data_IF_028280961523
#
_entry.id   IF_028280961523
#
_cell.length_a   1.000
_cell.length_b   1.000
_cell.length_c   1.000
_cell.angle_alpha   90.00
_cell.angle_beta   90.00
_cell.angle_gamma   90.00
#
_symmetry.space_group_name_H-M   'P 1'
#
loop_
_entity.id
_entity.type
_entity.pdbx_description
1 polymer ?
#
# COMPACT_ATOMS: atom_id res chain seq x y z
N UNK A 1 17.15 -1.29 -15.40
CA UNK A 1 17.05 0.11 -14.26
C UNK A 1 16.26 -1.10 -13.32
N UNK A 2 16.74 -1.54 -11.84
CA UNK A 2 15.47 -1.71 -10.88
C UNK A 2 15.53 -0.08 -10.63
N UNK A 3 14.23 0.50 -10.63
CA UNK A 3 13.59 1.17 -9.44
C UNK A 3 13.06 0.87 -8.08
N UNK A 4 14.31 0.39 -7.27
CA UNK A 4 13.74 -0.38 -6.09
C UNK A 4 14.34 0.76 -4.66
N UNK A 5 13.60 1.51 -5.05
CA UNK A 5 13.08 2.58 -3.80
C UNK A 5 11.73 3.06 -3.70
N UNK A 6 10.80 2.75 -3.33
CA UNK A 6 9.45 3.07 -2.26
C UNK A 6 10.07 2.88 -1.13
N UNK A 7 10.70 3.60 -0.30
CA UNK A 7 10.72 3.36 1.48
C UNK A 7 9.35 3.65 1.63
N UNK A 8 8.61 2.32 1.37
CA UNK A 8 6.84 2.41 2.03
C UNK A 8 7.48 2.10 3.61
N UNK A 9 9.24 2.11 3.97
CA UNK A 9 8.76 2.28 5.49
C UNK A 9 9.13 3.18 5.81
N UNK A 10 8.16 3.24 6.67
CA UNK A 10 7.88 4.56 8.06
C UNK A 10 7.17 5.98 7.49
N UNK A 11 6.21 6.39 6.85
CA UNK A 11 6.02 7.67 7.04
C UNK A 11 5.27 8.07 7.89
N UNK A 12 6.09 9.03 8.72
CA UNK A 12 5.35 9.96 9.53
C UNK A 12 4.52 11.35 9.38
N UNK A 13 3.60 11.00 9.29
CA UNK A 13 2.14 11.96 8.78
C UNK A 13 1.62 12.76 10.04
N UNK A 14 0.94 13.99 10.28
CA UNK A 14 -0.27 14.20 10.88
C UNK A 14 -0.97 14.11 10.10
N UNK A 15 -1.88 13.21 10.77
CA UNK A 15 -3.39 12.78 9.94
C UNK A 15 -4.42 13.97 10.34
N UNK A 16 -5.38 13.96 8.91
CA UNK A 16 -6.39 15.04 9.24
C UNK A 16 -7.64 14.81 9.92
N UNK A 17 -7.65 13.67 10.49
CA UNK A 17 -8.87 12.32 10.50
C UNK A 17 -9.35 13.46 11.70
N UNK A 18 -11.26 13.43 11.66
CA UNK A 18 -12.05 14.48 12.17
C UNK A 18 -11.87 14.12 13.73
N UNK A 19 -12.29 12.21 13.72
CA UNK A 19 -12.46 11.54 14.48
C UNK A 19 -11.35 11.30 15.77
N UNK A 20 -11.80 11.85 17.14
CA UNK A 20 -10.87 11.35 18.24
C UNK A 20 -10.96 10.34 19.23
N UNK A 21 -10.21 9.60 20.02
CA UNK A 21 -9.88 8.40 20.66
C UNK A 21 -8.99 8.82 21.63
N UNK A 22 -8.90 8.92 22.60
CA UNK A 22 -7.89 8.64 24.04
C UNK A 22 -7.39 9.94 23.55
N UNK A 23 -7.83 10.98 23.63
CA UNK A 23 -7.12 12.77 22.97
C UNK A 23 -6.41 12.22 21.80
N UNK A 24 -6.37 11.04 21.07
CA UNK A 24 -5.51 10.97 19.79
C UNK A 24 -6.72 11.36 18.53
N UNK A 25 -6.21 12.42 17.90
CA UNK A 25 -6.66 12.04 16.20
C UNK A 25 -6.79 10.88 15.50
N UNK A 26 -7.73 10.65 15.03
CA UNK A 26 -7.43 8.92 14.12
C UNK A 26 -6.73 9.35 13.06
N UNK A 27 -6.18 8.40 12.32
CA UNK A 27 -5.68 8.44 10.71
C UNK A 27 -7.01 8.55 10.01
N UNK A 28 -6.34 9.44 8.60
CA UNK A 28 -7.47 9.13 7.60
C UNK A 28 -7.25 7.41 6.49
N UNK A 29 -7.88 6.88 7.39
CA UNK A 29 -8.23 5.57 6.60
C UNK A 29 -8.11 5.82 4.73
N UNK A 30 -9.01 6.49 4.42
CA UNK A 30 -8.83 6.91 3.09
C UNK A 30 -7.59 7.59 2.30
N UNK A 31 -6.82 8.23 2.77
CA UNK A 31 -5.74 8.34 2.66
C UNK A 31 -5.23 7.44 1.99
N UNK A 32 -4.22 7.51 0.18
CA UNK A 32 -3.53 7.09 -0.43
C UNK A 32 -2.69 6.09 0.12
N UNK A 33 -1.62 6.40 1.10
CA UNK A 33 -0.81 5.98 1.57
C UNK A 33 -1.05 5.38 2.74
N UNK A 34 -2.08 5.11 3.80
CA UNK A 34 -2.93 4.15 4.49
C UNK A 34 -3.30 3.00 4.09
N UNK A 35 -3.12 1.97 3.78
CA UNK A 35 -3.03 0.48 3.56
C UNK A 35 -4.18 0.16 5.51
N UNK A 36 -4.97 -0.49 4.37
CA UNK A 36 -6.20 -1.05 5.37
C UNK A 36 -6.80 -1.93 4.78
N UNK A 37 -6.94 -3.22 5.46
CA UNK A 37 -8.08 -4.47 5.07
C UNK A 37 -8.99 -3.85 4.57
N UNK A 38 -8.96 -4.33 3.23
CA UNK A 38 -10.23 -4.32 2.34
C UNK A 38 -10.47 -5.26 1.36
N UNK A 39 -11.45 -6.18 1.72
CA UNK A 39 -11.83 -7.36 0.71
C UNK A 39 -12.68 -7.01 -0.67
N UNK A 40 -12.23 -6.97 -1.60
CA UNK A 40 -13.12 -6.51 -2.64
C UNK A 40 -13.85 -7.41 -3.63
N UNK A 41 -13.23 -8.51 -2.96
CA UNK A 41 -14.23 -10.11 -3.72
C UNK A 41 -13.40 -10.47 -4.92
N UNK A 42 -12.52 -9.35 -5.74
CA UNK A 42 -11.31 -9.32 -6.86
C UNK A 42 -10.76 -10.27 -6.66
N UNK A 43 -10.60 -11.66 -7.42
CA UNK A 43 -9.87 -12.80 -7.57
C UNK A 43 -8.19 -12.32 -8.16
N UNK A 44 -7.13 -13.16 -7.87
CA UNK A 44 -5.24 -12.59 -8.08
C UNK A 44 -5.78 -12.42 -9.36
N UNK A 45 -6.43 -13.60 -10.59
CA UNK A 45 -6.23 -13.59 -11.62
C UNK A 45 -6.60 -12.17 -12.25
N UNK A 46 -8.30 -11.89 -12.12
CA UNK A 46 -8.85 -10.13 -12.24
C UNK A 46 -7.44 -9.54 -11.89
N UNK A 47 -7.21 -9.49 -11.07
CA UNK A 47 -6.34 -8.01 -10.74
C UNK A 47 -5.03 -8.29 -11.05
N UNK A 48 -4.15 -9.58 -11.51
CA UNK A 48 -3.38 -10.00 -13.02
C UNK A 48 -3.44 -8.89 -14.18
N UNK A 49 -5.03 -9.54 -14.65
CA UNK A 49 -5.44 -9.03 -15.57
C UNK A 49 -5.22 -7.28 -15.91
N UNK A 50 -6.29 -6.77 -14.31
CA UNK A 50 -5.99 -5.37 -14.58
C UNK A 50 -4.82 -4.68 -14.50
N UNK A 51 -3.77 -5.02 -13.48
CA UNK A 51 -1.97 -4.99 -13.79
C UNK A 51 -1.53 -4.77 -14.99
N UNK A 52 -1.60 -5.81 -15.86
CA UNK A 52 -1.93 -5.66 -17.46
C UNK A 52 -1.75 -4.93 -18.18
N UNK A 53 -3.35 -4.54 -18.18
CA UNK A 53 -4.14 -3.38 -19.20
C UNK A 53 -3.98 -2.37 -18.50
N UNK A 54 -3.43 -2.03 -17.73
CA UNK A 54 -2.99 -0.70 -16.71
C UNK A 54 -1.40 -0.43 -17.30
N UNK A 55 -0.39 -0.88 -17.37
CA UNK A 55 0.75 -1.08 -17.60
C UNK A 55 0.64 -0.94 -19.27
N UNK A 56 -0.33 -1.23 -20.00
CA UNK A 56 -0.54 -1.15 -21.73
C UNK A 56 -0.55 0.26 -21.54
N UNK A 57 -1.86 0.56 -21.09
CA UNK A 57 -2.51 2.29 -21.29
C UNK A 57 -1.59 3.23 -20.83
N UNK A 58 -0.89 2.61 -19.75
CA UNK A 58 0.48 3.61 -19.06
C UNK A 58 1.36 3.77 -20.20
N UNK A 59 1.62 2.86 -20.66
CA UNK A 59 3.06 2.67 -21.51
C UNK A 59 2.61 3.87 -23.05
N UNK A 60 1.44 3.64 -23.31
CA UNK A 60 0.89 4.18 -24.61
C UNK A 60 1.30 5.82 -24.32
N UNK A 61 0.45 5.95 -22.90
CA UNK A 61 0.71 7.85 -22.23
C UNK A 61 2.07 8.19 -21.86
N UNK A 62 3.21 7.43 -22.02
CA UNK A 62 4.54 7.66 -21.20
C UNK A 62 4.20 7.91 -20.02
N UNK A 63 3.61 7.24 -18.99
CA UNK A 63 3.33 7.35 -17.76
C UNK A 63 3.57 6.06 -16.75
N UNK A 64 5.02 6.13 -16.32
CA UNK A 64 5.40 4.67 -15.70
C UNK A 64 5.28 4.97 -14.00
N UNK A 65 4.58 3.89 -13.50
CA UNK A 65 4.12 3.61 -11.95
C UNK A 65 3.48 4.82 -11.13
N UNK A 66 4.07 4.99 -10.49
CA UNK A 66 4.28 6.39 -9.80
C UNK A 66 3.26 7.64 -10.56
N UNK A 67 3.64 8.13 -11.66
CA UNK A 67 3.26 8.79 -12.42
C UNK A 67 1.64 8.65 -12.82
N UNK A 68 1.23 6.82 -12.43
CA UNK A 68 0.41 6.81 -12.93
C UNK A 68 -0.73 6.67 -12.26
N UNK A 69 -1.61 7.24 -11.70
CA UNK A 69 -2.98 7.62 -11.11
C UNK A 69 -3.77 6.19 -11.04
N UNK A 70 -3.63 5.34 -12.41
CA UNK A 70 -4.34 4.35 -12.46
C UNK A 70 -3.46 3.19 -11.33
N UNK A 71 -1.75 3.12 -11.82
CA UNK A 71 -1.23 2.20 -10.88
C UNK A 71 -1.22 2.39 -9.37
N UNK A 72 -1.58 3.72 -9.25
CA UNK A 72 -1.45 4.10 -7.72
C UNK A 72 -2.31 3.38 -7.16
N UNK A 73 -3.87 3.69 -7.72
CA UNK A 73 -5.29 2.86 -7.13
C UNK A 73 -5.60 2.09 -7.12
N UNK A 74 -4.47 0.80 -8.45
CA UNK A 74 -4.38 -0.53 -8.31
C UNK A 74 -3.62 -1.05 -7.19
N UNK A 75 -2.29 -0.87 -7.27
CA UNK A 75 -1.79 -0.79 -5.90
C UNK A 75 -2.43 -0.55 -4.66
N UNK A 76 -3.08 0.33 -4.30
CA UNK A 76 -3.92 0.51 -3.01
C UNK A 76 -4.94 -0.74 -2.99
N UNK A 77 -5.46 -1.02 -4.00
CA UNK A 77 -6.86 -1.95 -3.68
C UNK A 77 -5.97 -3.70 -3.70
N UNK A 78 -4.98 -3.79 -4.73
CA UNK A 78 -4.30 -5.03 -4.77
C UNK A 78 -4.05 -5.31 -3.24
N UNK A 79 -2.60 -4.23 -3.00
CA UNK A 79 -1.89 -4.40 -1.56
C UNK A 79 -3.56 -4.26 -0.61
N UNK A 80 -4.50 -3.84 -0.44
CA UNK A 80 -5.39 -3.47 0.82
C UNK A 80 -6.25 -5.41 0.93
N UNK A 81 -5.66 -5.71 -0.11
CA UNK A 81 -6.29 -7.56 0.45
C UNK A 81 -5.91 -8.49 1.02
N UNK A 82 -4.68 -7.97 1.28
CA UNK A 82 -3.82 -8.73 2.08
C UNK A 82 -2.96 -8.10 3.54
N UNK A 83 -3.80 -6.49 3.98
CA UNK A 83 -2.91 -5.59 4.38
C UNK A 83 -3.77 -6.54 5.60
N UNK A 84 -3.75 -5.76 6.97
CA UNK A 84 -4.49 -5.68 8.20
C UNK A 84 -5.24 -4.91 8.37
N UNK A 85 -5.62 -4.86 9.39
CA UNK A 85 -7.13 -3.84 9.59
C UNK A 85 -6.88 -2.75 10.35
N UNK A 86 -6.11 -1.89 10.14
CA UNK A 86 -5.33 -1.14 10.92
C UNK A 86 -6.41 0.01 11.61
N UNK A 87 -7.24 0.26 10.42
CA UNK A 87 -8.60 0.90 11.48
C UNK A 87 -9.12 0.36 12.50
N UNK A 88 -9.39 -1.24 12.44
CA UNK A 88 -10.47 -1.83 13.49
C UNK A 88 -9.09 -1.91 14.90
N UNK A 89 -7.95 -2.12 14.88
CA UNK A 89 -6.48 -2.33 15.48
C UNK A 89 -6.40 -0.88 15.84
N UNK A 90 -5.85 0.10 15.16
CA UNK A 90 -5.75 1.17 15.74
C UNK A 90 -7.60 2.05 16.96
N UNK A 91 -8.79 1.84 16.44
CA UNK A 91 -9.77 2.28 16.69
C UNK A 91 -10.06 1.40 18.29
N UNK A 92 -9.41 -0.07 18.35
CA UNK A 92 -9.89 -0.79 19.02
C UNK A 92 -8.46 -0.73 19.96
N UNK A 93 -7.85 -0.75 19.77
CA UNK A 93 -6.35 -0.29 20.61
C UNK A 93 -6.73 0.87 21.72
N UNK A 94 -7.07 2.20 20.89
CA UNK A 94 -7.36 3.14 21.74
C UNK A 94 -8.27 2.97 22.59
N UNK A 95 -9.77 2.57 22.51
CA UNK A 95 -10.78 2.20 23.07
C UNK A 95 -10.03 1.32 24.33
N UNK A 96 -9.50 0.43 24.22
CA UNK A 96 -9.08 -0.26 25.39
C UNK A 96 -8.10 0.35 26.31
N UNK A 97 -7.13 1.23 25.46
CA UNK A 97 -6.44 2.36 26.46
C UNK A 97 -7.03 3.27 27.81
N UNK A 98 -8.12 4.03 26.82
CA UNK A 98 -9.00 4.27 27.73
C UNK A 98 -9.98 3.73 28.76
N UNK A 99 -10.49 2.86 28.43
CA UNK A 99 -11.25 1.72 29.47
C UNK A 99 -10.33 1.71 30.54
N UNK A 100 -8.86 0.98 30.53
CA UNK A 100 -8.01 1.13 31.46
C UNK A 100 -7.56 2.23 32.17
N UNK A 101 -8.24 3.91 32.04
CA UNK A 101 -7.68 5.11 32.33
C UNK A 101 -8.95 5.61 33.61
N UNK A 102 -10.25 4.86 33.47
CA UNK A 102 -11.03 5.60 34.64
C UNK A 102 -10.98 4.96 36.36
N UNK A 103 -9.97 4.00 36.83
CA UNK A 103 -9.49 3.72 38.08
C UNK A 103 -8.54 3.98 38.69
N UNK A 104 -7.97 4.80 39.73
CA UNK A 104 -6.72 4.95 40.30
C UNK A 104 -6.31 3.80 40.90
N UNK A 105 -5.47 2.99 39.81
CA UNK A 105 -4.37 2.20 40.22
C UNK A 105 -3.11 2.64 39.25
N UNK A 106 -2.42 3.24 40.06
CA UNK A 106 -0.82 3.11 39.92
C UNK A 106 -0.16 1.97 40.35
N UNK A 107 -0.73 0.80 39.96
CA UNK A 107 -0.03 -0.57 40.52
C UNK A 107 -0.05 -1.14 39.22
N UNK A 108 0.82 -1.67 39.14
CA UNK A 108 1.26 -2.93 38.60
C UNK A 108 1.19 -2.87 36.72
N UNK A 109 2.12 -3.72 36.57
CA UNK A 109 1.83 -4.55 35.18
C UNK A 109 1.12 -5.51 34.90
N UNK A 110 0.22 -5.29 34.73
CA UNK A 110 -1.22 -6.56 34.73
C UNK A 110 -0.81 -7.13 33.18
N UNK A 111 -0.52 -8.48 33.27
CA UNK A 111 -0.23 -8.70 31.68
C UNK A 111 -1.45 -8.67 31.44
N UNK A 112 -2.02 -7.73 30.17
CA UNK A 112 -2.45 -7.49 29.20
C UNK A 112 -3.27 -8.68 29.21
N UNK A 113 -4.32 -9.37 28.68
CA UNK A 113 -4.88 -10.92 28.56
C UNK A 113 -4.33 -10.92 27.27
N UNK A 114 -3.70 -11.74 27.14
CA UNK A 114 -2.65 -11.85 25.54
C UNK A 114 -3.13 -12.91 24.85
N UNK A 115 -4.11 -13.87 25.07
CA UNK A 115 -4.66 -14.45 24.15
C UNK A 115 -5.94 -13.97 23.55
N UNK A 116 -6.94 -12.90 24.73
CA UNK A 116 -7.60 -11.53 23.51
C UNK A 116 -6.92 -11.00 22.98
N UNK A 117 -6.14 -10.34 22.99
CA UNK A 117 -4.86 -9.89 22.36
C UNK A 117 -4.43 -10.63 20.73
N UNK A 118 -4.01 -11.91 21.27
CA UNK A 118 -3.41 -12.42 20.35
C UNK A 118 -3.85 -12.74 18.80
N UNK A 119 -5.64 -12.51 18.91
CA UNK A 119 -6.26 -12.64 17.93
C UNK A 119 -6.96 -11.55 16.89
N UNK A 120 -6.28 -10.26 17.55
CA UNK A 120 -6.55 -8.98 16.95
C UNK A 120 -5.41 -8.23 17.15
N UNK A 121 -4.55 -7.99 17.11
CA UNK A 121 -2.98 -7.21 17.36
C UNK A 121 -2.62 -6.48 18.82
N UNK A 122 -1.01 -6.39 18.64
CA UNK A 122 -0.64 -5.96 19.75
C UNK A 122 -0.72 -4.53 20.49
N UNK A 123 -1.13 -3.96 21.14
CA UNK A 123 -0.76 -2.60 21.62
C UNK A 123 0.20 -2.16 22.62
N UNK A 124 1.22 -1.25 22.69
CA UNK A 124 2.24 -0.70 23.78
C UNK A 124 1.81 1.00 23.73
N UNK A 125 1.32 1.60 25.02
CA UNK A 125 1.35 2.66 24.88
C UNK A 125 1.66 3.26 25.82
N UNK A 126 2.03 5.22 26.46
CA UNK A 126 2.16 5.68 27.26
C UNK A 126 1.37 6.66 27.26
N UNK A 127 0.84 7.87 28.36
CA UNK A 127 0.00 8.05 28.70
C UNK A 127 -0.04 8.99 29.75
N UNK A 128 -0.41 10.64 29.58
CA UNK A 128 -0.40 11.64 30.39
C UNK A 128 -2.39 12.10 30.86
N UNK A 129 -2.52 11.80 32.20
CA UNK A 129 -3.85 11.87 31.84
C UNK A 129 -4.81 10.54 31.34
N UNK A 130 -5.72 11.14 30.62
CA UNK A 130 -6.52 10.37 29.50
C UNK A 130 -6.18 10.85 28.36
N UNK A 131 -5.12 11.31 27.69
CA UNK A 131 -4.66 11.60 26.59
C UNK A 131 -3.39 10.58 26.65
N UNK A 132 -3.37 9.82 25.16
CA UNK A 132 -2.46 8.71 25.12
C UNK A 132 -1.03 9.68 24.02
N UNK A 133 -0.17 9.65 24.52
CA UNK A 133 1.27 10.80 24.06
C UNK A 133 1.73 9.83 23.19
N UNK A 134 2.07 8.53 23.59
CA UNK A 134 2.55 7.54 22.74
C UNK A 134 1.75 5.93 22.48
N UNK A 135 1.65 5.97 21.21
CA UNK A 135 1.26 4.23 21.42
C UNK A 135 2.09 3.57 19.85
N UNK A 136 2.19 2.09 20.24
CA UNK A 136 2.48 0.89 19.06
C UNK A 136 1.61 0.34 18.52
N UNK A 137 1.21 -0.15 17.14
CA UNK A 137 0.03 -0.97 17.13
C UNK A 137 0.56 -2.25 16.49
N UNK A 138 0.23 -3.63 16.51
CA UNK A 138 1.14 -4.76 15.72
C UNK A 138 -0.33 -5.36 15.24
N UNK A 139 -0.51 -5.97 14.08
CA UNK A 139 -1.30 -6.64 13.51
C UNK A 139 -0.63 -8.52 14.49
N UNK A 140 -1.93 -9.47 13.98
CA UNK A 140 -1.80 -10.38 14.84
C UNK A 140 -0.59 -11.14 14.35
N UNK A 141 0.31 -11.07 13.07
CA UNK A 141 1.53 -11.81 13.21
C UNK A 141 2.95 -11.37 13.64
N UNK A 142 2.57 -10.17 14.75
CA UNK A 142 3.39 -9.52 15.56
C UNK A 142 4.24 -8.50 14.96
N UNK A 143 3.89 -8.27 13.45
CA UNK A 143 4.42 -6.69 12.79
C UNK A 143 3.81 -6.18 13.50
N UNK A 144 4.97 -4.77 13.49
CA UNK A 144 3.88 -3.58 13.96
C UNK A 144 3.00 -3.01 12.48
N UNK A 145 2.10 -2.04 12.80
CA UNK A 145 1.26 -1.73 11.61
C UNK A 145 1.11 -0.02 11.66
N UNK A 146 1.63 0.31 12.83
CA UNK A 146 1.13 1.72 13.61
C UNK A 146 1.28 2.15 14.49
N UNK A 147 2.47 3.09 14.76
CA UNK A 147 2.53 3.82 15.96
C UNK A 147 2.00 5.81 16.16
N UNK A 148 2.11 6.30 17.19
CA UNK A 148 1.25 7.43 17.33
C UNK A 148 1.95 7.98 18.58
N UNK A 149 2.66 9.22 17.94
CA UNK A 149 3.88 9.86 19.05
C UNK A 149 3.87 11.43 18.47
N UNK A 150 4.24 12.14 19.80
CA UNK A 150 4.77 13.67 19.25
C UNK A 150 3.18 14.61 18.31
N UNK A 151 2.28 13.85 18.82
CA UNK A 151 1.14 14.69 18.04
C UNK A 151 0.54 13.71 15.99
N UNK A 152 1.39 13.42 15.74
CA UNK A 152 1.71 12.45 14.22
C UNK A 152 1.61 10.79 15.00
N UNK A 153 1.00 10.40 13.61
CA UNK A 153 1.50 8.81 13.45
C UNK A 153 2.11 8.33 12.48
N UNK A 154 2.69 7.35 12.22
CA UNK A 154 3.76 6.66 11.49
C UNK A 154 2.98 5.07 11.36
N UNK A 155 2.91 4.95 10.12
CA UNK A 155 2.48 3.59 9.12
C UNK A 155 3.38 3.47 9.07
N UNK A 156 3.11 1.60 9.07
CA UNK A 156 4.38 0.70 8.69
C UNK A 156 3.63 -0.35 7.85
N UNK A 157 4.34 -0.90 6.61
CA UNK A 157 3.86 -1.76 5.65
C UNK A 157 4.68 -2.83 6.41
N UNK A 158 3.78 -4.52 6.43
CA UNK A 158 3.73 -5.47 6.50
C UNK A 158 4.58 -6.02 5.17
N UNK A 159 5.34 -7.29 5.88
CA UNK A 159 5.60 -8.64 4.73
C UNK A 159 5.07 -9.13 3.95
N UNK A 160 3.41 -9.14 4.19
CA UNK A 160 2.65 -9.57 2.82
C UNK A 160 2.11 -8.08 2.37
N UNK A 161 2.17 -7.27 2.77
CA UNK A 161 2.17 -6.04 1.49
C UNK A 161 3.06 -5.68 0.97
N UNK A 162 4.31 -5.92 1.08
CA UNK A 162 5.63 -6.05 1.03
C UNK A 162 5.56 -6.91 -0.26
N UNK A 163 4.98 -8.21 0.21
CA UNK A 163 5.22 -9.63 -0.81
C UNK A 163 4.88 -9.01 -2.70
N UNK A 164 3.00 -8.48 -1.45
CA UNK A 164 2.12 -8.30 -2.54
C UNK A 164 2.27 -7.04 -3.64
N UNK A 165 2.84 -6.12 -3.44
CA UNK A 165 4.05 -5.02 -4.23
C UNK A 165 4.80 -5.58 -4.94
N UNK A 166 5.66 -6.14 -4.69
CA UNK A 166 6.91 -7.09 -5.33
C UNK A 166 6.15 -7.73 -6.69
N UNK A 167 5.32 -8.52 -6.15
CA UNK A 167 4.11 -9.48 -7.25
C UNK A 167 3.52 -8.46 -8.01
N UNK A 168 2.89 -6.96 -8.25
CA UNK A 168 1.90 -5.85 -8.55
C UNK A 168 3.45 -5.60 -9.36
N UNK A 169 4.38 -4.56 -9.20
CA UNK A 169 5.62 -4.43 -9.55
C UNK A 169 6.28 -5.69 -10.71
N UNK A 170 6.13 -6.57 -10.39
CA UNK A 170 6.91 -7.58 -11.35
C UNK A 170 6.07 -7.70 -12.94
N UNK A 171 4.79 -7.55 -12.74
CA UNK A 171 3.91 -8.05 -13.50
C UNK A 171 3.55 -6.48 -14.33
N UNK A 172 3.29 -5.75 -13.97
CA UNK A 172 3.46 -4.50 -14.29
C UNK A 172 4.92 -4.06 -15.03
N UNK A 173 6.07 -4.31 -14.79
CA UNK A 173 7.65 -3.81 -15.66
C UNK A 173 7.53 -4.89 -16.93
N UNK A 174 6.83 -6.41 -16.25
CA UNK A 174 6.86 -7.36 -17.62
C UNK A 174 6.09 -6.59 -18.87
N UNK A 175 4.80 -6.40 -18.44
CA UNK A 175 3.67 -5.87 -19.66
C UNK A 175 4.45 -4.56 -19.83
N UNK A 176 4.61 -3.56 -19.50
CA UNK A 176 5.08 -2.69 -19.90
C UNK A 176 5.93 -2.27 -20.89
N UNK A 177 7.21 -3.24 -21.18
CA UNK A 177 8.60 -3.63 -21.38
C UNK A 177 7.60 -4.39 -22.91
N UNK A 178 6.81 -5.50 -22.26
CA UNK A 178 6.37 -6.06 -23.59
C UNK A 178 5.65 -4.84 -24.58
N UNK A 179 4.72 -4.29 -23.83
CA UNK A 179 4.30 -3.17 -24.76
C UNK A 179 5.06 -2.22 -26.25
N UNK A 180 5.95 -1.87 -25.10
CA UNK A 180 6.98 -0.67 -25.77
C UNK A 180 8.02 -1.54 -26.92
N UNK A 181 8.24 -3.11 -26.51
CA UNK A 181 8.66 -3.93 -27.60
C UNK A 181 7.66 -3.53 -28.89
N UNK A 182 6.45 -4.06 -28.94
CA UNK A 182 5.22 -3.92 -29.90
C UNK A 182 4.95 -2.68 -30.79
N UNK A 183 5.24 -1.58 -29.62
CA UNK A 183 5.32 -0.29 -30.64
C UNK A 183 6.25 0.46 -31.71
N UNK A 184 7.67 -1.02 -31.11
CA UNK A 184 8.93 -0.27 -31.84
C UNK A 184 8.71 -1.19 -33.36
N UNK A 185 8.31 -2.16 -33.30
CA UNK A 185 8.11 -3.11 -34.22
C UNK A 185 7.13 -2.76 -35.38
N UNK A 186 5.80 -2.24 -35.05
CA UNK A 186 4.57 -1.64 -35.32
C UNK A 186 5.70 -0.49 -36.64
N UNK A 187 6.24 0.40 -35.94
CA UNK A 187 7.29 1.53 -36.45
C UNK A 187 7.94 1.56 -37.33
N UNK A 188 9.15 1.01 -37.24
CA UNK A 188 10.29 -0.25 -37.78
C UNK A 188 9.47 -0.54 -39.06
N UNK A 189 8.37 -1.34 -38.83
CA UNK A 189 7.37 -2.31 -40.11
C UNK A 189 6.88 -1.28 -41.33
N UNK A 190 6.20 -0.06 -40.53
CA UNK A 190 6.06 0.91 -41.32
C UNK A 190 6.39 1.82 -42.12
N UNK A 191 8.16 2.32 -40.92
CA UNK A 191 9.08 2.33 -41.90
C UNK A 191 9.34 1.87 -43.12
N UNK A 192 9.50 0.67 -42.98
CA UNK A 192 9.44 -0.39 -44.29
C UNK A 192 9.31 -0.34 -45.20
N UNK A 193 7.71 -0.33 -45.12
CA UNK A 193 6.44 -0.26 -45.89
C UNK A 193 6.38 1.11 -46.75
N UNK A 194 7.15 2.15 -46.32
CA UNK A 194 7.08 3.50 -46.81
C UNK A 194 8.38 3.61 -47.53
N UNK A 195 9.53 2.23 -47.56
CA UNK A 195 10.67 2.31 -48.41
C UNK A 195 10.64 2.00 -49.73
N UNK A 196 10.36 2.79 -50.74
CA UNK A 196 9.76 2.80 -52.11
C UNK A 196 9.94 1.85 -53.06
N UNK A 197 8.59 1.67 -53.27
CA UNK A 197 8.51 0.31 -54.22
C UNK A 197 8.62 0.05 -55.30
N UNK A 198 9.76 1.30 -56.41
CA UNK A 198 10.21 1.57 -57.35
C UNK A 198 11.39 0.70 -57.52
N UNK A 199 11.98 -0.05 -56.25
CA UNK A 199 13.33 -0.57 -56.06
C UNK A 199 13.47 -2.33 -56.54
N UNK A 200 11.73 -2.19 -56.84
CA UNK A 200 11.94 -3.92 -57.10
C UNK A 200 12.41 -4.13 -58.67
N UNK A 201 12.54 -3.45 -59.17
CA UNK A 201 12.62 -3.70 -61.07
C UNK A 201 13.97 -3.66 -61.33
N UNK A 202 15.22 -3.38 -60.20
CA UNK A 202 16.22 -3.64 -60.84
C UNK A 202 16.79 -4.44 -60.47
N UNK A 203 15.97 -6.22 -60.25
CA UNK A 203 16.53 -7.47 -60.10
C UNK A 203 16.49 -8.54 -61.26
N UNK A 204 15.99 -7.53 -62.31
CA UNK A 204 15.77 -8.50 -63.45
C UNK A 204 16.48 -8.15 -64.47
N UNK A 205 17.92 -7.71 -64.57
CA UNK A 205 18.98 -7.61 -65.97
C UNK A 205 19.88 -9.20 -65.63
#
# INVERSE_FOLDING_TARGET
>A
MYVTNNNYATQNRVFSGTAKIAGVRLPDFTDVHVNTKKQSGTSDSEYEQAIIAQAIKDQQAGKFQNESAGFNKLAKSYVSEVSPDRNRIITQGLKEALKKGSKNDLDILKPIDWIALLFEGKIKYQKESDCVEYAEFYDGNGEMVASYSNGGWTMFGTKAETGRQMEMCSIYNAAWGAAAKVGKQENDGLAESNANPNNALDRLV
#
